data_IF_977893181468
#
_entry.id   IF_977893181468
#
_cell.length_a   1.000
_cell.length_b   1.000
_cell.length_c   1.000
_cell.angle_alpha   90.00
_cell.angle_beta   90.00
_cell.angle_gamma   90.00
#
_symmetry.space_group_name_H-M   'P 1'
#
loop_
_entity.id
_entity.type
_entity.pdbx_description
1 polymer ?
#
# COMPACT_ATOMS: atom_id res chain seq x y z
N UNK A 1 5.87 -4.27 34.83
CA UNK A 1 5.75 -4.79 33.87
C UNK A 1 4.84 -3.92 32.86
N UNK A 2 5.75 -3.70 32.26
CA UNK A 2 5.01 -2.93 30.47
C UNK A 2 3.41 -3.44 29.96
N UNK A 3 2.51 -3.11 29.52
CA UNK A 3 1.27 -3.55 29.13
C UNK A 3 1.85 -3.34 27.64
N UNK A 4 0.71 -3.93 26.64
CA UNK A 4 1.13 -4.16 25.85
C UNK A 4 -0.28 -4.31 24.93
N UNK A 5 -0.77 -3.61 24.54
CA UNK A 5 -2.37 -3.96 22.97
C UNK A 5 -1.78 -4.59 22.34
N UNK A 6 -2.44 -5.75 21.66
CA UNK A 6 -2.35 -6.55 20.92
C UNK A 6 -3.54 -6.51 19.49
N UNK A 7 -3.48 -5.62 18.54
CA UNK A 7 -4.30 -6.21 17.69
C UNK A 7 -4.67 -7.16 17.09
N UNK A 8 -5.51 -8.10 17.91
CA UNK A 8 -5.79 -9.41 17.59
C UNK A 8 -6.73 -9.63 16.83
N UNK A 9 -6.18 -9.78 15.15
CA UNK A 9 -7.25 -9.62 14.08
C UNK A 9 -8.19 -11.04 13.50
N UNK A 10 -7.80 -12.55 14.74
CA UNK A 10 -8.30 -13.59 14.24
C UNK A 10 -7.51 -14.45 13.54
N UNK A 11 -6.50 -13.71 12.92
CA UNK A 11 -5.30 -14.59 12.30
C UNK A 11 -4.39 -15.10 13.18
N UNK A 12 -3.58 -16.09 12.47
CA UNK A 12 -2.44 -16.79 13.17
C UNK A 12 -1.52 -15.77 13.76
N UNK A 13 -1.15 -14.70 12.86
CA UNK A 13 -0.13 -13.71 12.64
C UNK A 13 -0.21 -12.73 14.16
N UNK A 14 -0.63 -12.10 14.62
CA UNK A 14 -1.62 -11.75 15.57
C UNK A 14 -1.60 -12.58 16.80
N UNK A 15 -2.24 -13.70 16.62
CA UNK A 15 -2.25 -14.47 17.37
C UNK A 15 -0.46 -14.95 17.46
N UNK A 16 0.14 -15.57 17.16
CA UNK A 16 1.67 -15.46 17.90
C UNK A 16 2.08 -14.80 18.28
N UNK A 17 1.68 -13.30 17.80
CA UNK A 17 2.86 -12.02 18.75
C UNK A 17 2.41 -11.98 19.73
N UNK A 18 0.80 -12.31 20.09
CA UNK A 18 0.41 -12.12 21.48
C UNK A 18 0.72 -13.04 22.50
N UNK A 19 1.36 -14.31 22.06
CA UNK A 19 1.47 -15.42 22.91
C UNK A 19 3.15 -15.06 22.81
N UNK A 20 4.05 -14.65 22.12
CA UNK A 20 5.30 -14.17 22.40
C UNK A 20 5.34 -13.68 23.51
N UNK A 21 4.70 -12.09 23.53
CA UNK A 21 4.85 -11.04 23.80
C UNK A 21 4.26 -11.52 25.46
N UNK A 22 3.16 -12.61 25.83
CA UNK A 22 3.42 -12.98 27.38
C UNK A 22 4.91 -13.73 27.30
N UNK A 23 5.06 -15.20 26.70
CA UNK A 23 6.11 -15.62 27.26
C UNK A 23 7.32 -14.40 27.50
N UNK A 24 7.42 -13.57 26.95
CA UNK A 24 8.41 -12.56 27.06
C UNK A 24 8.13 -11.62 27.96
N UNK A 25 6.68 -11.75 29.19
CA UNK A 25 6.71 -11.40 30.24
C UNK A 25 5.99 -10.12 30.51
N UNK A 26 5.62 -9.44 29.09
CA UNK A 26 4.31 -8.36 29.30
C UNK A 26 3.23 -8.71 29.65
N UNK A 27 2.60 -7.62 30.15
CA UNK A 27 0.99 -7.48 30.55
C UNK A 27 0.53 -7.67 29.43
N UNK A 28 -0.42 -8.72 28.49
CA UNK A 28 -1.26 -8.69 27.20
C UNK A 28 -2.36 -8.13 27.28
N UNK A 29 -2.66 -7.59 26.63
CA UNK A 29 -4.21 -7.26 26.66
C UNK A 29 -4.43 -7.31 24.57
N UNK A 30 -5.68 -8.18 24.42
CA UNK A 30 -5.99 -8.13 23.29
C UNK A 30 -7.07 -7.34 22.63
N UNK A 31 -7.15 -6.56 21.90
CA UNK A 31 -8.07 -6.23 21.46
C UNK A 31 -8.24 -6.34 19.92
N UNK A 32 -9.78 -6.29 19.73
CA UNK A 32 -9.97 -6.69 18.32
C UNK A 32 -10.96 -5.42 17.36
N UNK A 33 -10.20 -5.18 16.54
CA UNK A 33 -10.93 -3.91 15.82
C UNK A 33 -12.22 -4.48 14.71
N UNK A 34 -13.32 -3.72 15.18
CA UNK A 34 -14.33 -4.26 14.17
C UNK A 34 -14.04 -2.39 12.65
N UNK A 35 -13.97 -3.10 12.06
CA UNK A 35 -13.59 -1.70 11.18
C UNK A 35 -14.58 -1.24 10.09
N UNK A 36 -14.91 -2.14 9.50
CA UNK A 36 -16.59 -2.43 8.68
C UNK A 36 -17.57 -3.24 8.70
N UNK A 37 -18.64 -2.46 8.31
CA UNK A 37 -19.80 -3.59 8.38
C UNK A 37 -20.79 -2.81 7.58
N UNK A 38 -21.06 -3.76 6.36
CA UNK A 38 -21.73 -2.66 5.05
C UNK A 38 -22.56 -3.99 4.71
N UNK A 39 -23.96 -4.06 4.82
CA UNK A 39 -24.57 -5.43 4.68
C UNK A 39 -24.74 -5.35 3.11
N UNK A 40 -24.70 -4.32 2.22
CA UNK A 40 -25.16 -4.18 0.57
C UNK A 40 -23.98 -4.66 0.29
N UNK A 41 -22.74 -4.96 0.33
CA UNK A 41 -21.47 -5.43 -0.14
C UNK A 41 -21.19 -6.69 -0.19
N UNK A 42 -21.66 -6.82 1.46
CA UNK A 42 -21.14 -8.50 1.99
C UNK A 42 -22.00 -9.74 0.85
N UNK A 43 -20.63 -10.35 0.04
CA UNK A 43 -21.22 -11.16 -0.94
C UNK A 43 -21.67 -12.54 -0.10
N UNK A 44 -21.76 -12.92 0.86
CA UNK A 44 -22.67 -13.89 1.34
C UNK A 44 -23.02 -13.57 3.10
N UNK A 45 -23.90 -13.67 3.24
CA UNK A 45 -24.47 -14.09 4.80
C UNK A 45 -24.05 -14.10 5.95
N UNK A 46 -23.05 -14.71 5.57
CA UNK A 46 -21.79 -14.67 6.59
C UNK A 46 -20.84 -13.22 7.54
N UNK A 47 -21.01 -12.89 8.27
CA UNK A 47 -20.33 -11.95 8.53
C UNK A 47 -19.05 -11.84 9.03
N UNK A 48 -18.02 -11.88 8.17
CA UNK A 48 -16.96 -11.91 8.33
C UNK A 48 -15.77 -11.50 9.57
N UNK A 49 -16.05 -10.70 9.73
CA UNK A 49 -15.85 -10.25 11.09
C UNK A 49 -16.27 -10.57 12.62
N UNK A 50 -17.19 -11.47 12.48
CA UNK A 50 -17.69 -12.15 13.55
C UNK A 50 -17.07 -13.58 14.18
N UNK A 51 -16.55 -13.78 12.71
CA UNK A 51 -15.92 -15.60 12.69
C UNK A 51 -14.38 -14.95 13.44
N UNK A 52 -13.70 -13.80 13.36
CA UNK A 52 -12.11 -13.60 13.03
C UNK A 52 -12.53 -13.00 14.58
N UNK A 53 -13.74 -12.48 15.15
CA UNK A 53 -13.91 -11.91 16.43
C UNK A 53 -14.03 -12.84 17.33
N UNK A 54 -14.61 -13.95 17.32
CA UNK A 54 -14.61 -15.20 17.52
C UNK A 54 -13.13 -15.80 18.01
N UNK A 55 -13.04 -15.84 16.84
CA UNK A 55 -11.31 -16.68 17.02
C UNK A 55 -10.71 -15.93 17.60
N UNK A 56 -10.59 -14.88 17.41
CA UNK A 56 -9.76 -13.76 18.70
C UNK A 56 -9.91 -13.93 19.58
N UNK A 57 -10.99 -13.87 20.28
CA UNK A 57 -11.35 -14.35 21.58
C UNK A 57 -11.42 -15.40 22.18
N UNK A 58 -11.51 -16.72 21.43
CA UNK A 58 -10.63 -17.69 21.55
C UNK A 58 -9.43 -18.14 22.20
N UNK A 59 -8.36 -17.19 21.01
CA UNK A 59 -6.97 -16.99 21.21
C UNK A 59 -6.69 -16.36 22.45
N UNK A 60 -7.38 -15.10 23.03
CA UNK A 60 -6.98 -14.64 24.27
C UNK A 60 -7.41 -15.36 25.36
N UNK A 61 -8.75 -16.15 25.52
CA UNK A 61 -9.01 -17.39 26.29
C UNK A 61 -8.22 -18.37 26.46
N UNK A 62 -7.58 -19.07 25.72
CA UNK A 62 -6.38 -19.78 25.41
C UNK A 62 -5.43 -19.43 25.97
N UNK A 63 -5.00 -17.98 26.14
CA UNK A 63 -3.81 -17.29 26.48
C UNK A 63 -3.95 -16.82 27.97
N UNK A 64 -5.34 -16.67 28.66
CA UNK A 64 -5.86 -16.09 29.29
C UNK A 64 -5.20 -15.00 29.70
N UNK A 65 -5.54 -13.65 28.50
CA UNK A 65 -5.01 -12.95 28.62
C UNK A 65 -6.80 -11.46 28.57
N UNK A 66 -6.76 -10.59 28.92
CA UNK A 66 -8.19 -9.64 28.98
C UNK A 66 -7.98 -9.29 27.52
N UNK A 67 -9.40 -9.33 26.71
CA UNK A 67 -9.88 -9.17 25.62
C UNK A 67 -11.05 -8.29 25.44
N UNK A 68 -11.20 -7.74 24.48
CA UNK A 68 -12.10 -6.28 24.43
C UNK A 68 -12.16 -6.28 22.38
N UNK A 69 -13.21 -5.93 22.05
CA UNK A 69 -13.65 -5.41 21.12
C UNK A 69 -13.98 -3.81 20.64
N UNK A 70 -13.29 -3.39 19.93
CA UNK A 70 -13.68 -1.75 19.61
C UNK A 70 -14.13 -1.49 18.30
N UNK A 71 -15.31 -0.86 18.68
CA UNK A 71 -15.80 -0.94 17.17
C UNK A 71 -15.49 0.86 16.72
N UNK A 72 -14.38 0.53 15.22
CA UNK A 72 -13.63 1.95 14.49
C UNK A 72 -14.07 1.96 12.91
N UNK A 73 -16.00 1.54 13.01
CA UNK A 73 -16.38 1.75 11.59
C UNK A 73 -16.95 3.12 11.19
N UNK A 74 -16.87 4.06 11.58
CA UNK A 74 -17.01 5.58 11.04
C UNK A 74 -15.51 6.23 10.96
N UNK A 75 -14.73 5.97 11.53
CA UNK A 75 -13.87 6.53 11.60
C UNK A 75 -12.86 5.41 10.03
N UNK A 76 -13.27 4.38 10.09
CA UNK A 76 -13.24 3.39 8.57
C UNK A 76 -13.34 4.19 7.78
N UNK A 77 -14.61 4.73 7.77
CA UNK A 77 -15.71 5.01 6.80
C UNK A 77 -14.95 6.35 6.32
N UNK A 78 -14.78 7.39 7.31
CA UNK A 78 -14.72 8.43 6.98
C UNK A 78 -12.66 9.17 6.29
N UNK A 79 -11.98 7.85 6.90
CA UNK A 79 -10.92 8.60 6.58
C UNK A 79 -10.53 7.60 5.47
N UNK A 80 -10.84 6.29 5.40
CA UNK A 80 -10.26 5.22 4.48
C UNK A 80 -11.23 4.73 3.03
N UNK A 81 -12.59 4.64 3.52
CA UNK A 81 -13.70 4.20 2.06
C UNK A 81 -13.73 5.80 1.90
N UNK A 82 -14.30 6.67 2.18
CA UNK A 82 -14.64 8.08 1.48
C UNK A 82 -13.61 8.54 0.70
N UNK A 83 -11.69 8.20 0.91
CA UNK A 83 -10.74 8.70 0.58
C UNK A 83 -11.02 7.84 -0.49
N UNK A 84 -10.87 6.52 -0.50
CA UNK A 84 -11.03 5.70 -2.01
C UNK A 84 -11.68 6.11 -2.83
N UNK A 85 -13.01 6.14 -2.96
CA UNK A 85 -13.97 6.74 -3.68
C UNK A 85 -13.41 8.02 -4.24
N UNK A 86 -13.33 8.86 -3.33
CA UNK A 86 -12.82 10.29 -4.26
C UNK A 86 -11.57 9.71 -4.89
N UNK A 87 -10.54 9.00 -4.60
CA UNK A 87 -9.23 9.24 -5.30
C UNK A 87 -9.62 8.27 -6.85
N UNK A 88 -10.47 7.36 -7.04
CA UNK A 88 -11.06 6.25 -8.13
C UNK A 88 -12.05 7.20 -8.91
N UNK A 89 -12.92 8.49 -8.73
CA UNK A 89 -13.50 9.06 -9.02
C UNK A 89 -12.44 10.05 -10.07
N UNK A 90 -11.49 10.48 -9.27
CA UNK A 90 -10.11 11.14 -10.10
C UNK A 90 -9.39 10.44 -11.34
N UNK A 91 -9.66 8.99 -11.31
CA UNK A 91 -9.17 8.15 -11.69
C UNK A 91 -7.84 7.65 -10.87
N UNK A 92 -7.11 7.84 -10.12
CA UNK A 92 -6.09 7.71 -9.03
C UNK A 92 -6.66 6.04 -8.54
N UNK A 93 -5.63 5.89 -8.17
CA UNK A 93 -5.50 4.15 -7.65
C UNK A 93 -5.30 4.22 -6.18
N UNK A 94 -5.70 4.34 -5.40
CA UNK A 94 -5.35 4.39 -3.69
C UNK A 94 -5.03 2.87 -3.06
N UNK A 95 -4.16 3.16 -2.18
CA UNK A 95 -4.11 2.12 -1.60
C UNK A 95 -4.25 2.25 0.02
N UNK A 96 -5.68 1.43 0.44
CA UNK A 96 -6.37 1.32 1.75
C UNK A 96 -5.31 0.63 2.47
N UNK A 97 -4.42 -0.08 2.05
CA UNK A 97 -3.77 -0.45 3.25
C UNK A 97 -2.84 -0.67 4.04
N UNK A 98 -2.12 0.55 3.36
CA UNK A 98 -1.14 2.01 3.60
C UNK A 98 -2.08 2.62 4.47
N UNK A 99 -2.94 3.23 4.18
CA UNK A 99 -4.12 4.28 4.76
C UNK A 99 -4.30 3.87 6.25
N UNK A 100 -4.76 2.52 6.02
CA UNK A 100 -5.01 1.64 7.27
C UNK A 100 -4.71 1.65 8.48
N UNK A 101 -3.04 1.11 7.85
CA UNK A 101 -2.20 1.20 8.84
C UNK A 101 -1.82 2.61 9.89
N UNK A 102 -1.74 3.71 8.69
CA UNK A 102 -1.58 5.25 9.00
C UNK A 102 -2.47 5.27 10.22
N UNK A 103 -3.82 5.65 9.18
CA UNK A 103 -5.00 6.29 9.95
C UNK A 103 -6.01 5.68 11.26
N UNK A 104 -5.94 4.09 10.80
CA UNK A 104 -6.83 3.07 11.84
C UNK A 104 -5.90 2.65 12.73
N UNK A 105 -5.23 1.65 12.51
CA UNK A 105 -3.78 0.97 13.22
C UNK A 105 -2.92 1.46 14.37
N UNK A 106 -2.47 2.50 13.57
CA UNK A 106 -1.32 3.79 14.13
C UNK A 106 -1.63 5.33 14.85
N UNK A 107 -3.07 5.28 14.64
CA UNK A 107 -3.46 6.91 15.20
C UNK A 107 -4.92 6.16 16.12
N UNK A 108 -5.88 5.72 15.64
CA UNK A 108 -7.14 5.82 16.25
C UNK A 108 -6.94 4.58 17.38
N UNK A 109 -6.43 3.65 16.87
CA UNK A 109 -6.37 2.05 17.62
C UNK A 109 -5.24 2.59 18.74
N UNK A 110 -4.02 2.88 18.09
CA UNK A 110 -3.36 3.22 18.68
C UNK A 110 -3.00 4.11 20.15
N UNK A 111 -4.13 5.12 20.15
CA UNK A 111 -4.87 6.36 20.73
C UNK A 111 -5.82 5.56 21.82
N UNK A 112 -6.42 4.77 21.17
CA UNK A 112 -7.24 3.94 22.39
C UNK A 112 -6.71 3.29 23.22
N UNK A 113 -5.42 2.73 22.86
CA UNK A 113 -4.74 1.24 23.68
C UNK A 113 -3.86 1.97 24.44
N UNK A 114 -3.41 3.60 23.84
CA UNK A 114 -2.61 4.07 25.50
C UNK A 114 -3.78 4.93 26.22
N UNK A 115 -4.84 4.98 25.26
CA UNK A 115 -5.49 5.82 27.43
C UNK A 115 -6.23 4.52 28.09
N UNK A 116 -6.09 2.88 27.52
CA UNK A 116 -6.23 2.13 28.45
C UNK A 116 -5.09 1.52 29.29
N UNK A 117 -4.06 2.52 29.48
CA UNK A 117 -2.83 2.39 29.53
C UNK A 117 -1.77 1.47 28.97
N UNK A 118 -1.39 0.76 28.07
CA UNK A 118 -0.41 0.28 27.61
C UNK A 118 0.81 1.22 27.43
N UNK A 119 1.77 0.45 27.51
CA UNK A 119 3.34 0.93 27.33
C UNK A 119 3.77 1.04 25.32
N UNK A 120 2.88 0.03 24.86
CA UNK A 120 3.01 0.21 23.69
C UNK A 120 2.17 -0.70 22.91
N UNK A 121 2.09 -0.73 21.70
CA UNK A 121 0.64 -1.54 20.78
C UNK A 121 1.63 -2.48 19.83
N UNK A 122 0.78 -3.93 19.40
CA UNK A 122 1.95 -4.70 18.73
C UNK A 122 0.69 -5.25 18.16
N UNK A 123 1.26 -5.32 16.87
CA UNK A 123 0.48 -6.27 15.73
C UNK A 123 1.45 -7.58 14.87
N UNK A 124 0.89 -7.96 14.40
CA UNK A 124 1.02 -9.57 13.90
C UNK A 124 1.74 -9.04 12.14
N UNK A 125 2.35 -7.69 11.73
CA UNK A 125 3.22 -7.22 10.83
C UNK A 125 4.70 -8.13 11.22
N UNK A 126 5.24 -8.90 9.80
CA UNK A 126 6.36 -8.78 9.14
C UNK A 126 7.24 -7.52 9.13
N UNK A 127 7.52 -7.36 9.89
CA UNK A 127 8.68 -6.38 9.89
C UNK A 127 9.14 -6.37 11.64
N UNK A 128 10.87 -5.13 11.52
CA UNK A 128 11.11 -5.65 12.42
C UNK A 128 11.88 -4.02 12.78
N UNK A 129 11.51 -3.25 14.37
CA UNK A 129 11.86 -2.27 14.90
C UNK A 129 13.87 -2.20 14.76
N UNK A 130 14.42 -1.52 14.91
CA UNK A 130 15.60 -1.19 15.30
C UNK A 130 15.70 0.46 16.04
N UNK A 131 16.58 0.58 16.82
CA UNK A 131 16.61 2.33 17.53
C UNK A 131 18.28 2.11 17.43
N UNK A 132 18.82 3.40 17.09
CA UNK A 132 19.98 3.90 17.15
C UNK A 132 19.95 4.98 17.66
N UNK A 133 21.42 5.69 17.80
CA UNK A 133 21.44 6.91 18.64
C UNK A 133 21.89 7.79 17.69
N UNK A 134 21.05 8.99 17.53
CA UNK A 134 21.41 10.25 16.29
C UNK A 134 21.79 11.61 16.93
N UNK A 135 22.66 11.97 16.98
CA UNK A 135 22.91 13.39 17.86
C UNK A 135 22.70 13.16 19.49
N UNK A 136 22.00 12.18 20.16
CA UNK A 136 22.12 11.80 21.45
C UNK A 136 20.82 11.80 21.86
N UNK A 137 20.04 11.48 20.55
CA UNK A 137 18.39 11.09 20.37
C UNK A 137 18.54 9.76 19.97
N UNK A 138 17.36 9.13 20.77
CA UNK A 138 16.91 7.94 20.12
C UNK A 138 16.01 8.24 18.79
N UNK A 139 16.36 7.39 18.02
CA UNK A 139 15.46 7.32 16.40
C UNK A 139 15.36 5.69 16.11
N UNK A 140 14.24 5.55 15.67
CA UNK A 140 13.56 4.13 15.60
C UNK A 140 13.29 4.02 14.11
N UNK A 141 14.13 2.82 13.50
CA UNK A 141 13.94 2.42 12.39
C UNK A 141 13.12 1.18 12.02
N UNK A 142 12.34 1.94 11.19
CA UNK A 142 11.57 0.34 9.81
C UNK A 142 12.41 -0.08 9.08
N UNK A 143 12.30 -1.62 10.01
CA UNK A 143 13.30 -2.70 8.91
C UNK A 143 12.02 -3.24 8.42
N UNK A 144 12.20 -4.35 6.90
CA UNK A 144 11.86 -5.12 6.30
C UNK A 144 12.02 -6.33 7.48
N UNK A 145 11.17 -7.34 6.77
CA UNK A 145 10.98 -8.89 7.92
C UNK A 145 11.70 -10.14 7.28
N UNK A 146 12.22 -10.82 8.76
CA UNK A 146 13.41 -11.70 8.17
C UNK A 146 12.33 -12.57 7.00
N UNK A 147 11.26 -12.37 6.94
CA UNK A 147 10.96 -13.68 5.36
C UNK A 147 10.64 -12.62 4.59
N UNK A 148 11.56 -12.45 3.59
CA UNK A 148 11.18 -11.74 2.34
C UNK A 148 10.01 -11.67 1.47
N UNK A 149 9.12 -12.97 1.84
CA UNK A 149 8.11 -13.61 0.71
C UNK A 149 6.71 -12.26 1.61
N UNK A 150 7.03 -11.98 3.23
CA UNK A 150 5.99 -11.60 3.67
C UNK A 150 6.25 -10.13 4.36
N UNK A 151 7.48 -9.63 4.06
CA UNK A 151 7.88 -8.38 4.86
C UNK A 151 6.95 -7.28 4.35
N UNK A 152 6.53 -6.66 5.24
CA UNK A 152 5.42 -5.70 5.01
C UNK A 152 5.73 -4.18 5.51
N UNK A 153 6.71 -4.06 5.47
CA UNK A 153 7.30 -2.68 5.62
C UNK A 153 7.10 -1.21 4.56
N UNK A 154 6.45 -1.81 3.52
CA UNK A 154 6.09 -1.39 2.60
C UNK A 154 4.57 -0.82 3.08
N UNK A 155 3.86 -1.46 3.64
CA UNK A 155 2.39 -1.28 4.69
C UNK A 155 2.52 -0.15 5.25
N UNK A 156 3.08 -0.37 6.15
CA UNK A 156 3.80 0.77 7.03
C UNK A 156 4.82 1.92 7.17
N UNK A 157 4.98 2.29 5.60
CA UNK A 157 6.26 3.30 5.17
C UNK A 157 5.47 4.70 5.67
N UNK A 158 4.48 4.91 6.19
CA UNK A 158 4.05 5.97 6.38
C UNK A 158 3.70 6.36 8.17
N UNK A 159 4.16 5.48 9.04
CA UNK A 159 4.50 5.17 10.48
C UNK A 159 5.37 6.73 10.77
N UNK A 160 4.95 7.28 11.89
CA UNK A 160 6.24 8.46 12.13
C UNK A 160 6.73 8.04 12.97
N UNK A 161 8.02 8.57 13.65
CA UNK A 161 8.83 8.24 14.85
C UNK A 161 8.02 8.00 16.41
N UNK A 162 7.13 8.58 16.39
CA UNK A 162 6.48 8.57 17.96
C UNK A 162 5.19 7.12 17.65
N UNK A 163 5.39 6.51 16.16
CA UNK A 163 4.00 5.64 16.12
C UNK A 163 5.44 4.53 16.26
N UNK A 164 6.42 4.29 15.75
CA UNK A 164 7.57 3.53 15.68
C UNK A 164 7.94 3.33 17.03
N UNK A 165 7.94 4.44 18.22
CA UNK A 165 8.63 4.73 19.52
C UNK A 165 7.63 3.43 20.41
N UNK A 166 6.23 3.45 20.27
CA UNK A 166 5.42 2.43 20.70
C UNK A 166 5.07 1.95 20.19
N UNK A 167 5.28 0.87 19.02
CA UNK A 167 4.81 -0.13 18.55
C UNK A 167 6.14 -1.39 18.81
N UNK A 168 5.17 -2.67 19.08
CA UNK A 168 6.56 -3.84 18.92
C UNK A 168 5.85 -4.52 17.50
N UNK A 169 6.61 -5.20 16.98
CA UNK A 169 6.92 -6.40 15.89
C UNK A 169 7.10 -7.63 15.94
N UNK A 170 6.03 -8.44 16.72
CA UNK A 170 6.90 -9.61 17.54
C UNK A 170 7.53 -10.54 17.05
N UNK A 171 6.68 -11.04 15.66
CA UNK A 171 6.73 -11.74 14.93
C UNK A 171 8.15 -11.53 13.95
N UNK A 172 8.41 -10.27 13.37
CA UNK A 172 9.38 -9.58 12.30
C UNK A 172 10.37 -10.22 12.20
N UNK A 173 11.30 -10.99 13.11
CA UNK A 173 12.36 -11.62 13.04
C UNK A 173 11.91 -13.07 12.73
N UNK A 174 10.98 -13.85 12.23
CA UNK A 174 10.27 -15.24 12.17
C UNK A 174 9.77 -15.22 10.45
N UNK A 175 10.20 -16.65 10.58
CA UNK A 175 9.65 -16.35 8.89
C UNK A 175 8.13 -17.51 9.43
N UNK A 176 7.56 -17.06 8.60
CA UNK A 176 5.95 -17.63 8.31
C UNK A 176 5.64 -19.09 9.03
N UNK A 177 6.82 -20.18 8.52
CA UNK A 177 6.61 -21.57 8.81
C UNK A 177 7.30 -21.51 10.46
N UNK A 178 8.08 -20.96 10.38
CA UNK A 178 8.16 -20.77 12.22
C UNK A 178 6.85 -20.32 13.07
N UNK A 179 6.37 -19.09 12.54
CA UNK A 179 5.30 -18.51 12.80
C UNK A 179 3.83 -19.65 12.96
N UNK A 180 3.66 -20.81 11.85
CA UNK A 180 2.63 -21.36 11.45
C UNK A 180 3.00 -22.76 12.79
N UNK A 181 4.25 -23.06 12.94
CA UNK A 181 4.75 -24.49 14.06
C UNK A 181 4.33 -23.59 15.57
N UNK A 182 4.94 -22.62 15.82
CA UNK A 182 4.51 -22.21 17.06
C UNK A 182 3.23 -22.06 17.50
N UNK A 183 2.11 -21.70 16.76
CA UNK A 183 0.56 -21.60 16.38
C UNK A 183 0.17 -23.46 16.82
N UNK A 184 0.71 -24.12 16.00
CA UNK A 184 0.01 -25.27 15.94
C UNK A 184 1.01 -26.21 17.34
N UNK A 185 2.21 -25.85 18.02
CA UNK A 185 2.96 -26.30 19.40
C UNK A 185 1.66 -25.48 20.19
N UNK A 186 1.28 -24.47 20.46
CA UNK A 186 0.71 -24.00 21.48
C UNK A 186 -0.76 -24.21 21.23
N UNK A 187 -1.15 -24.51 20.42
CA UNK A 187 -2.67 -25.14 19.94
C UNK A 187 -3.68 -24.43 20.02
N UNK A 188 -2.94 -23.19 18.94
CA UNK A 188 -3.86 -21.99 19.00
C UNK A 188 -5.04 -22.20 17.48
N UNK A 189 -6.16 -21.83 17.87
CA UNK A 189 -7.36 -22.11 17.02
C UNK A 189 -7.30 -21.47 16.17
N UNK A 190 -6.67 -20.52 15.74
CA UNK A 190 -6.14 -19.94 14.42
C UNK A 190 -5.22 -20.19 13.17
N UNK A 191 -4.45 -21.70 13.82
CA UNK A 191 -3.35 -22.43 13.15
C UNK A 191 -3.13 -23.10 11.90
N UNK A 192 -4.40 -23.69 11.63
CA UNK A 192 -4.08 -24.01 10.32
C UNK A 192 -5.70 -22.90 9.23
N UNK A 193 -5.85 -21.69 10.11
CA UNK A 193 -6.37 -20.15 9.41
C UNK A 193 -5.82 -20.20 8.31
N UNK A 194 -6.20 -19.89 6.81
CA UNK A 194 -5.77 -19.31 5.59
C UNK A 194 -5.16 -17.51 5.97
N UNK A 195 -4.32 -17.11 4.90
CA UNK A 195 -4.20 -15.96 5.42
C UNK A 195 -5.04 -15.16 4.92
N UNK A 196 -5.35 -13.52 5.47
CA UNK A 196 -6.37 -12.96 4.88
C UNK A 196 -6.01 -12.49 3.37
N UNK A 197 -7.09 -12.61 2.54
CA UNK A 197 -7.35 -12.40 1.23
C UNK A 197 -8.53 -10.90 1.05
N UNK A 198 -7.72 -10.13 0.47
CA UNK A 198 -8.65 -8.75 0.19
C UNK A 198 -8.26 -7.45 0.54
N UNK A 199 -9.03 -6.32 0.83
CA UNK A 199 -8.93 -5.28 1.58
C UNK A 199 -8.78 -5.46 2.96
N UNK A 200 -7.96 -4.78 3.14
CA UNK A 200 -7.39 -4.89 5.11
C UNK A 200 -9.36 -4.50 5.46
N UNK A 201 -10.23 -5.23 6.30
CA UNK A 201 -10.72 -5.75 6.59
C UNK A 201 -12.47 -5.05 5.99
N UNK A 202 -12.51 -5.08 4.79
CA UNK A 202 -13.62 -5.12 3.97
C UNK A 202 -13.73 -6.61 4.01
N UNK A 203 -12.67 -7.35 3.54
CA UNK A 203 -12.66 -8.82 2.91
C UNK A 203 -12.58 -9.10 1.98
N UNK A 204 -13.70 -9.61 1.63
CA UNK A 204 -13.36 -10.74 0.04
C UNK A 204 -14.43 -9.62 -0.67
N UNK A 205 -13.98 -8.40 -1.29
CA UNK A 205 -15.30 -7.73 -1.99
C UNK A 205 -14.69 -7.61 -3.91
N UNK A 206 -15.29 -7.87 -4.64
CA UNK A 206 -15.26 -7.25 -6.36
C UNK A 206 -15.55 -5.86 -6.39
N UNK A 207 -13.85 -5.41 -6.01
CA UNK A 207 -13.72 -3.70 -6.13
C UNK A 207 -14.84 -3.28 -6.93
N UNK A 208 -15.16 -3.30 -8.10
CA UNK A 208 -15.64 -2.82 -9.16
C UNK A 208 -17.37 -2.94 -8.38
N UNK A 209 -18.08 -4.09 -8.09
CA UNK A 209 -19.11 -4.32 -6.90
C UNK A 209 -19.07 -2.91 -5.92
N UNK A 210 -17.79 -3.18 -5.21
CA UNK A 210 -17.77 -2.13 -4.16
C UNK A 210 -17.90 -0.40 -4.54
N UNK A 211 -17.70 -0.22 -5.83
CA UNK A 211 -17.00 0.82 -6.43
C UNK A 211 -18.23 1.37 -6.91
N UNK A 212 -19.14 0.64 -7.36
CA UNK A 212 -20.34 0.70 -8.11
C UNK A 212 -21.42 1.70 -7.09
N UNK A 213 -21.19 1.47 -5.73
CA UNK A 213 -22.10 2.30 -4.56
C UNK A 213 -22.32 3.32 -4.58
N UNK A 214 -20.93 4.16 -4.87
CA UNK A 214 -21.03 5.22 -5.13
C UNK A 214 -20.97 5.91 -6.70
N UNK A 215 -19.78 5.61 -7.70
CA UNK A 215 -19.33 5.60 -8.14
C UNK A 215 -20.16 4.68 -9.46
N UNK A 216 -21.34 5.58 -10.33
CA UNK A 216 -22.31 4.97 -11.37
C UNK A 216 -21.57 4.76 -12.62
N UNK A 217 -22.15 3.11 -12.75
CA UNK A 217 -21.89 2.41 -13.92
C UNK A 217 -22.07 3.86 -15.57
N UNK A 218 -21.07 3.78 -15.94
CA UNK A 218 -21.80 5.00 -17.42
C UNK A 218 -20.55 4.21 -18.33
N UNK A 219 -20.77 3.62 -19.30
CA UNK A 219 -20.51 2.90 -20.49
C UNK A 219 -19.30 4.26 -21.71
N UNK A 220 -18.24 3.73 -21.56
CA UNK A 220 -17.30 4.28 -22.59
C UNK A 220 -16.55 3.66 -23.71
N UNK A 221 -15.07 3.50 -23.78
CA UNK A 221 -14.71 3.30 -24.76
C UNK A 221 -13.49 2.96 -24.44
N UNK A 222 -13.09 1.41 -25.07
CA UNK A 222 -11.32 1.41 -24.92
C UNK A 222 -10.73 1.35 -26.28
N UNK A 223 -9.75 1.97 -26.46
CA UNK A 223 -8.90 2.58 -27.72
C UNK A 223 -7.72 2.15 -27.07
N UNK A 224 -7.29 1.34 -28.56
CA UNK A 224 -5.91 0.47 -28.24
C UNK A 224 -5.00 1.55 -29.17
N UNK A 225 -3.66 2.19 -28.21
CA UNK A 225 -2.86 2.51 -28.90
C UNK A 225 -1.62 1.77 -29.15
N UNK A 226 -1.08 1.95 -30.80
CA UNK A 226 0.44 1.05 -30.69
C UNK A 226 1.17 1.26 -29.96
N UNK A 227 2.64 -0.13 -30.02
CA UNK A 227 3.73 0.62 -29.83
C UNK A 227 4.40 2.03 -30.19
N UNK A 228 4.40 1.75 -31.64
CA UNK A 228 4.81 2.96 -32.19
C UNK A 228 4.46 4.14 -31.86
N UNK A 229 2.71 4.66 -31.80
CA UNK A 229 2.34 5.98 -31.40
C UNK A 229 2.58 6.10 -29.86
N UNK A 230 2.67 5.01 -28.91
CA UNK A 230 3.02 5.26 -27.82
C UNK A 230 4.44 6.07 -27.51
N UNK A 231 5.16 5.28 -28.47
CA UNK A 231 7.13 5.78 -28.26
C UNK A 231 6.72 7.14 -29.24
N UNK A 232 6.30 7.73 -30.08
CA UNK A 232 6.72 9.16 -30.60
C UNK A 232 5.76 10.18 -29.39
N UNK A 233 4.93 9.74 -29.08
CA UNK A 233 4.11 10.05 -27.57
C UNK A 233 5.45 11.06 -26.65
N UNK A 234 5.77 10.02 -26.36
CA UNK A 234 7.79 9.72 -25.31
C UNK A 234 8.38 10.50 -25.91
N UNK A 235 8.77 10.37 -27.20
CA UNK A 235 9.72 11.25 -27.56
C UNK A 235 9.60 12.70 -27.94
N UNK A 236 8.30 12.67 -28.61
CA UNK A 236 7.89 14.24 -27.93
C UNK A 236 7.81 14.97 -26.80
N UNK A 237 7.89 14.20 -25.48
CA UNK A 237 8.07 15.03 -24.40
C UNK A 237 9.74 15.06 -24.09
N UNK A 238 10.42 14.38 -24.67
CA UNK A 238 11.58 14.39 -24.50
C UNK A 238 12.43 15.47 -25.34
N UNK A 239 12.19 15.37 -26.84
CA UNK A 239 12.80 16.42 -27.35
C UNK A 239 12.51 17.99 -27.16
N UNK A 240 10.91 17.99 -26.23
CA UNK A 240 10.89 19.37 -26.10
C UNK A 240 11.38 20.21 -25.22
N UNK A 241 12.08 19.11 -24.23
CA UNK A 241 12.86 20.22 -22.91
C UNK A 241 14.26 19.54 -22.80
N UNK A 242 15.14 18.93 -23.69
CA UNK A 242 16.15 18.31 -23.43
C UNK A 242 17.38 19.03 -23.68
N UNK A 243 17.97 19.82 -23.69
CA UNK A 243 18.98 21.18 -24.16
C UNK A 243 20.43 21.02 -23.48
N UNK A 244 20.82 20.42 -22.33
CA UNK A 244 21.65 19.54 -21.88
C UNK A 244 22.37 18.57 -20.98
N UNK A 245 23.10 18.08 -20.98
CA UNK A 245 23.58 16.68 -21.04
C UNK A 245 24.05 16.52 -19.32
N UNK A 246 23.37 16.78 -18.51
CA UNK A 246 23.44 16.61 -17.11
C UNK A 246 22.10 16.21 -16.84
N UNK A 247 21.89 15.11 -15.51
CA UNK A 247 20.76 14.60 -14.90
C UNK A 247 20.56 16.07 -14.23
N UNK A 248 20.01 16.74 -15.09
CA UNK A 248 19.80 17.94 -13.88
C UNK A 248 17.98 17.52 -13.48
N UNK A 249 17.37 18.25 -12.65
CA UNK A 249 16.62 18.06 -12.05
C UNK A 249 15.25 18.64 -13.25
N UNK A 250 15.30 19.45 -13.68
CA UNK A 250 14.48 19.59 -15.46
C UNK A 250 14.71 17.97 -16.03
N UNK A 251 15.67 17.40 -16.29
CA UNK A 251 15.80 16.54 -17.08
C UNK A 251 14.93 15.00 -16.56
N UNK A 252 14.96 14.61 -14.98
CA UNK A 252 14.11 14.24 -14.20
C UNK A 252 12.66 15.00 -14.10
N UNK A 253 12.45 15.95 -14.43
CA UNK A 253 10.94 16.26 -14.20
C UNK A 253 10.30 15.63 -15.79
N UNK A 254 10.84 15.97 -16.85
CA UNK A 254 10.50 15.36 -18.45
C UNK A 254 10.22 13.73 -18.15
N UNK A 255 10.98 12.86 -17.29
CA UNK A 255 11.12 11.48 -17.56
C UNK A 255 9.72 11.06 -16.26
N UNK A 256 9.27 11.83 -16.02
CA UNK A 256 8.25 11.78 -14.80
C UNK A 256 6.83 12.46 -15.40
N UNK A 257 6.72 12.50 -16.27
CA UNK A 257 5.67 13.18 -17.27
C UNK A 257 5.16 11.94 -18.38
N UNK A 258 3.63 11.81 -17.94
CA UNK A 258 3.12 11.06 -18.91
C UNK A 258 2.78 11.61 -20.14
N UNK A 259 2.64 10.62 -21.29
CA UNK A 259 1.98 11.00 -22.69
C UNK A 259 0.30 11.05 -22.18
N UNK A 260 0.14 12.25 -23.29
CA UNK A 260 -1.48 12.24 -23.05
C UNK A 260 -2.00 11.65 -24.65
N UNK A 261 -2.91 10.75 -24.55
CA UNK A 261 -3.69 10.17 -25.32
C UNK A 261 -4.95 10.66 -25.59
N UNK A 262 -5.14 10.64 -27.13
CA UNK A 262 -6.26 10.91 -27.32
C UNK A 262 -7.10 9.71 -28.29
N UNK A 263 -8.06 10.28 -28.63
CA UNK A 263 -9.19 8.68 -28.90
C UNK A 263 -9.01 8.43 -30.71
N UNK A 264 -8.24 9.70 -31.31
CA UNK A 264 -7.85 9.83 -32.80
C UNK A 264 -6.11 8.82 -32.63
N UNK A 265 -5.49 8.62 -31.65
CA UNK A 265 -4.31 7.85 -31.49
C UNK A 265 -4.50 7.08 -31.38
N UNK A 266 -5.81 6.15 -31.75
CA UNK A 266 -5.67 4.58 -31.18
C UNK A 266 -7.12 3.96 -32.21
N UNK A 267 -7.18 3.24 -32.08
CA UNK A 267 -8.15 2.29 -32.19
C UNK A 267 -9.47 2.10 -31.33
N UNK A 268 -10.56 2.29 -31.35
CA UNK A 268 -11.58 1.64 -30.59
C UNK A 268 -11.38 0.40 -30.97
N UNK A 269 -11.74 -0.64 -29.50
CA UNK A 269 -11.60 -1.80 -29.79
C UNK A 269 -12.13 -2.68 -28.90
N UNK A 270 -12.89 -2.04 -28.14
CA UNK A 270 -13.99 -2.31 -27.30
C UNK A 270 -14.81 -1.19 -25.91
N UNK A 271 -15.85 -1.50 -25.71
CA UNK A 271 -16.39 -1.17 -24.45
C UNK A 271 -16.15 -1.42 -23.05
N UNK A 272 -16.56 -0.27 -22.27
CA UNK A 272 -16.54 -0.62 -20.67
C UNK A 272 -17.43 0.18 -19.88
N UNK A 273 -17.62 -0.11 -18.77
CA UNK A 273 -18.86 0.28 -17.83
C UNK A 273 -18.52 1.76 -16.71
N UNK A 274 -16.95 2.34 -17.31
CA UNK A 274 -16.32 3.24 -16.25
C UNK A 274 -15.14 3.24 -16.36
N UNK A 275 -14.45 4.18 -16.50
CA UNK A 275 -12.71 3.93 -16.86
C UNK A 275 -12.27 4.48 -15.03
N UNK A 276 -12.88 4.83 -14.78
CA UNK A 276 -12.63 4.98 -13.23
C UNK A 276 -12.03 3.23 -12.39
N UNK A 277 -12.35 2.36 -13.04
CA UNK A 277 -12.75 0.85 -12.38
C UNK A 277 -11.71 0.55 -12.70
N UNK A 278 -10.82 0.53 -13.25
CA UNK A 278 -9.73 0.18 -13.92
C UNK A 278 -8.32 1.34 -13.70
N UNK A 279 -7.12 0.21 -13.20
CA UNK A 279 -6.02 0.57 -12.92
C UNK A 279 -5.10 0.32 -13.72
N UNK A 280 -4.01 1.19 -14.20
CA UNK A 280 -3.08 1.10 -14.69
C UNK A 280 -2.10 -0.18 -14.89
N UNK A 281 -2.16 -0.95 -15.94
CA UNK A 281 -1.81 -2.43 -15.82
C UNK A 281 -2.20 -3.37 -15.75
N UNK A 282 -3.58 -3.07 -15.73
CA UNK A 282 -4.36 -4.45 -15.83
C UNK A 282 -4.88 -4.77 -16.70
N UNK A 283 -5.17 -6.34 -16.90
CA UNK A 283 -4.92 -7.02 -17.90
C UNK A 283 -6.52 -7.35 -17.87
N UNK A 284 -6.93 -7.89 -16.69
CA UNK A 284 -8.49 -8.70 -16.66
C UNK A 284 -9.76 -7.67 -16.52
N UNK A 285 -11.08 -7.95 -16.83
CA UNK A 285 -11.97 -6.95 -17.05
C UNK A 285 -12.08 -5.95 -18.34
N UNK A 286 -11.17 -6.58 -19.19
CA UNK A 286 -11.33 -5.51 -20.48
C UNK A 286 -12.62 -5.97 -21.09
N UNK A 287 -12.34 -7.27 -21.74
CA UNK A 287 -13.27 -8.14 -22.24
C UNK A 287 -13.53 -8.26 -23.46
N UNK A 288 -11.99 -7.70 -24.60
CA UNK A 288 -11.70 -7.83 -25.55
C UNK A 288 -10.76 -8.95 -25.61
N UNK A 289 -11.13 -9.29 -27.15
CA UNK A 289 -10.67 -10.65 -27.35
C UNK A 289 -9.92 -10.32 -29.10
N UNK A 290 -9.26 -11.52 -29.96
CA UNK A 290 -8.50 -11.14 -30.89
C UNK A 290 -7.52 -10.38 -31.15
N UNK A 291 -6.78 -9.98 -30.66
CA UNK A 291 -5.36 -8.86 -30.15
C UNK A 291 -4.52 -10.21 -30.58
N UNK A 292 -3.61 -9.63 -31.05
CA UNK A 292 -2.37 -10.97 -31.30
C UNK A 292 -2.02 -11.16 -29.39
N UNK A 293 -1.62 -10.12 -29.16
CA UNK A 293 -1.08 -10.26 -27.48
C UNK A 293 -1.89 -9.73 -26.74
N UNK A 294 -2.02 -9.77 -24.55
CA UNK A 294 -3.07 -9.18 -24.61
C UNK A 294 -3.01 -7.79 -23.85
N UNK A 295 -4.34 -7.45 -24.02
CA UNK A 295 -4.17 -6.04 -23.90
C UNK A 295 -4.26 -5.51 -22.26
N UNK A 296 -3.25 -4.50 -22.17
CA UNK A 296 -2.91 -4.02 -20.64
C UNK A 296 -3.30 -2.17 -20.86
N UNK A 297 -3.81 -1.98 -19.40
CA UNK A 297 -4.63 -0.49 -19.45
C UNK A 297 -2.96 0.28 -19.33
N UNK A 298 -2.66 1.11 -20.45
CA UNK A 298 -1.90 2.40 -20.36
C UNK A 298 -2.21 3.59 -19.27
N UNK A 299 -3.50 4.12 -19.52
CA UNK A 299 -3.58 4.99 -19.23
C UNK A 299 -5.23 5.34 -18.88
N UNK A 300 -6.26 5.75 -17.92
CA UNK A 300 -7.26 6.15 -17.99
C UNK A 300 -7.99 7.94 -17.98
N UNK A 301 -8.81 8.13 -19.03
CA UNK A 301 -9.51 9.31 -19.03
C UNK A 301 -10.71 9.28 -18.26
N UNK A 302 -10.76 10.08 -16.81
CA UNK A 302 -12.52 9.62 -16.38
C UNK A 302 -13.20 10.71 -16.72
N UNK A 303 -12.72 11.86 -16.81
CA UNK A 303 -14.01 12.94 -17.96
C UNK A 303 -14.25 12.53 -19.01
N UNK A 304 -13.72 12.18 -19.82
CA UNK A 304 -13.71 11.64 -21.33
C UNK A 304 -14.55 10.02 -21.64
N UNK A 305 -14.21 9.55 -20.13
CA UNK A 305 -14.83 8.02 -19.56
C UNK A 305 -13.71 7.04 -21.15
N UNK A 306 -13.15 7.47 -21.28
CA UNK A 306 -12.14 6.22 -21.74
C UNK A 306 -11.42 5.65 -21.58
N UNK A 307 -10.42 4.37 -21.67
CA UNK A 307 -9.72 3.49 -21.17
C UNK A 307 -8.70 3.13 -22.42
N UNK A 308 -7.46 3.85 -22.23
CA UNK A 308 -6.15 3.71 -23.39
C UNK A 308 -5.47 2.40 -23.14
N UNK A 309 -5.05 1.49 -24.18
CA UNK A 309 -4.65 -0.24 -23.80
C UNK A 309 -3.85 -0.49 -24.86
N UNK A 310 -2.72 -1.24 -24.54
CA UNK A 310 -1.55 -0.94 -25.91
C UNK A 310 -1.35 -3.11 -25.53
N UNK A 311 -0.64 -3.54 -26.65
CA UNK A 311 -1.01 -4.97 -26.85
C UNK A 311 0.76 -5.54 -25.69
N UNK A 312 0.81 -6.37 -25.12
CA UNK A 312 1.95 -6.82 -24.17
C UNK A 312 2.34 -6.50 -23.12
N UNK A 313 3.37 -6.66 -22.38
CA UNK A 313 3.69 -6.25 -20.98
C UNK A 313 4.74 -5.40 -21.44
N UNK A 314 5.17 -5.28 -22.30
CA UNK A 314 6.26 -4.51 -22.60
C UNK A 314 6.18 -3.12 -23.05
N UNK A 315 5.03 -2.98 -23.52
CA UNK A 315 4.17 -1.83 -24.26
C UNK A 315 5.06 -0.69 -23.55
N UNK A 316 5.56 0.42 -24.47
CA UNK A 316 6.34 1.27 -23.64
C UNK A 316 5.20 2.23 -23.53
N UNK A 317 3.85 2.59 -23.71
CA UNK A 317 2.97 3.28 -22.79
C UNK A 317 2.68 2.73 -21.20
N UNK A 318 3.48 1.72 -21.01
CA UNK A 318 3.09 0.98 -19.58
C UNK A 318 4.89 1.79 -18.83
N UNK A 319 5.75 1.97 -19.17
CA UNK A 319 7.15 2.15 -18.89
C UNK A 319 7.35 3.53 -18.58
N UNK A 320 7.94 4.02 -17.26
CA UNK A 320 8.21 4.99 -17.24
C UNK A 320 9.23 4.94 -16.62
N UNK A 321 10.41 5.92 -16.62
CA UNK A 321 11.95 6.22 -15.71
C UNK A 321 11.58 6.66 -14.29
N UNK A 322 10.61 7.78 -14.60
CA UNK A 322 10.63 8.24 -13.04
C UNK A 322 9.29 8.31 -12.92
N UNK A 323 9.11 9.10 -11.24
CA UNK A 323 7.60 9.49 -11.20
C UNK A 323 7.86 10.83 -9.67
N UNK A 324 6.37 11.63 -9.90
CA UNK A 324 6.94 12.98 -8.90
C UNK A 324 5.54 12.36 -7.86
N UNK A 325 6.21 12.83 -6.65
CA UNK A 325 5.16 13.03 -4.98
C UNK A 325 5.07 14.28 -4.87
N UNK A 326 4.11 15.12 -4.89
CA UNK A 326 4.44 16.68 -4.42
C UNK A 326 4.57 16.79 -3.25
N UNK A 327 5.14 17.97 -2.20
CA UNK A 327 6.01 18.06 -1.21
C UNK A 327 4.70 17.45 -0.24
N UNK A 328 3.40 18.47 -0.09
CA UNK A 328 2.64 18.10 1.08
C UNK A 328 2.22 15.80 1.32
N UNK A 329 3.02 15.41 0.42
CA UNK A 329 2.78 13.77 0.14
C UNK A 329 4.03 13.23 0.86
N UNK A 330 5.33 13.74 0.16
CA UNK A 330 6.88 13.25 1.24
C UNK A 330 6.20 12.77 2.87
N UNK A 331 6.92 12.10 2.54
CA UNK A 331 6.89 11.21 4.51
C UNK A 331 8.18 10.70 4.76
N UNK A 332 8.93 11.12 5.83
CA UNK A 332 10.24 10.76 6.09
C UNK A 332 9.65 9.99 7.33
N UNK A 333 9.89 8.94 7.20
CA UNK A 333 10.21 7.74 8.85
C UNK A 333 11.16 8.21 9.58
N UNK A 334 12.32 8.30 9.03
CA UNK A 334 13.67 9.10 9.15
C UNK A 334 14.16 10.75 9.11
N UNK A 335 13.50 11.48 9.57
CA UNK A 335 13.37 12.96 9.51
C UNK A 335 14.95 13.40 9.78
N UNK A 336 15.57 12.93 10.42
CA UNK A 336 17.34 12.71 10.36
C UNK A 336 17.75 12.55 8.99
N UNK A 337 17.10 12.26 8.12
CA UNK A 337 17.82 11.57 6.93
C UNK A 337 16.77 12.30 5.92
N UNK A 338 15.94 13.55 6.15
CA UNK A 338 15.33 14.61 5.23
C UNK A 338 16.09 14.81 4.43
N UNK A 339 15.83 15.06 2.71
CA UNK A 339 16.81 15.80 1.93
C UNK A 339 16.22 17.29 1.93
N UNK A 340 17.25 18.15 2.01
CA UNK A 340 17.04 19.60 1.40
C UNK A 340 16.74 19.87 0.01
N UNK A 341 16.19 21.05 -0.64
CA UNK A 341 15.89 21.55 -1.77
C UNK A 341 17.28 21.35 -2.80
N UNK A 342 17.46 20.36 -3.89
CA UNK A 342 18.72 20.73 -4.55
C UNK A 342 19.42 19.07 -4.54
N UNK A 343 19.16 18.64 -3.22
CA UNK A 343 19.60 17.21 -3.22
C UNK A 343 19.63 16.23 -3.63
N UNK A 344 19.95 15.48 -4.18
CA UNK A 344 20.56 13.81 -4.77
C UNK A 344 20.75 13.17 -3.65
N UNK A 345 19.84 11.73 -3.72
CA UNK A 345 20.49 10.35 -2.89
C UNK A 345 20.00 9.30 -3.57
N UNK A 346 20.74 8.24 -3.91
CA UNK A 346 20.66 7.21 -3.92
C UNK A 346 20.01 6.43 -3.08
N UNK A 347 18.93 5.58 -3.40
CA UNK A 347 18.31 4.79 -2.78
C UNK A 347 18.05 3.64 -3.71
N UNK A 348 17.23 2.46 -2.31
CA UNK A 348 16.52 1.24 -3.14
C UNK A 348 15.14 1.58 -3.41
N UNK A 349 14.36 1.61 -4.15
CA UNK A 349 12.71 1.86 -3.91
C UNK A 349 11.82 0.90 -4.79
N UNK A 350 10.53 0.82 -4.11
CA UNK A 350 9.64 -0.22 -4.46
C UNK A 350 8.02 1.10 -4.85
N UNK A 351 7.16 0.75 -6.13
CA UNK A 351 5.90 1.64 -5.84
C UNK A 351 4.83 0.28 -5.82
N UNK A 352 5.33 -1.07 -5.19
CA UNK A 352 4.05 -1.94 -4.90
C UNK A 352 4.63 -2.79 -3.76
N UNK A 353 3.44 -3.58 -3.26
CA UNK A 353 4.15 -3.94 -1.97
C UNK A 353 4.90 -5.61 -2.64
N UNK A 354 4.86 -6.53 -3.48
CA UNK A 354 5.39 -7.61 -3.68
C UNK A 354 6.67 -7.36 -4.86
N UNK A 355 6.87 -5.84 -5.69
CA UNK A 355 7.93 -5.72 -6.31
C UNK A 355 8.90 -5.70 -5.18
N UNK A 356 10.07 -6.23 -6.12
CA UNK A 356 11.29 -6.43 -5.86
C UNK A 356 11.98 -4.74 -5.35
N UNK A 357 13.20 -4.54 -4.86
CA UNK A 357 13.49 -3.31 -4.52
C UNK A 357 14.54 -3.04 -5.83
N UNK A 358 14.13 -1.78 -6.21
CA UNK A 358 14.90 -1.32 -7.51
C UNK A 358 15.68 -0.28 -7.14
N UNK A 359 17.19 -0.14 -7.61
CA UNK A 359 17.85 1.44 -7.66
C UNK A 359 17.08 2.70 -7.72
N UNK A 360 17.62 3.58 -6.94
CA UNK A 360 16.50 4.59 -8.05
C UNK A 360 17.50 5.66 -6.59
N UNK A 361 16.79 7.01 -7.53
CA UNK A 361 17.50 8.33 -6.88
C UNK A 361 16.70 9.63 -6.67
N UNK A 362 16.34 9.61 -5.17
CA UNK A 362 15.59 10.46 -4.92
C UNK A 362 16.44 12.00 -5.49
N UNK A 363 15.07 12.60 -5.81
CA UNK A 363 15.86 14.45 -6.62
C UNK A 363 14.74 15.52 -5.83
N UNK A 364 15.23 16.11 -4.68
CA UNK A 364 14.76 16.66 -4.00
C UNK A 364 14.44 18.28 -4.65
N UNK A 365 13.17 18.68 -4.82
CA UNK A 365 13.10 20.27 -5.26
C UNK A 365 11.90 20.85 -4.85
N UNK A 366 11.69 22.05 -4.69
CA UNK A 366 10.57 23.31 -3.99
C UNK A 366 9.16 22.42 -4.33
N UNK A 367 8.91 22.03 -5.56
CA UNK A 367 7.34 21.70 -6.03
C UNK A 367 7.41 19.82 -4.89
N UNK A 368 8.41 19.14 -4.74
CA UNK A 368 8.36 18.13 -4.42
C UNK A 368 9.57 17.07 -4.72
N UNK A 369 9.00 15.88 -4.50
CA UNK A 369 10.01 14.84 -4.56
C UNK A 369 10.03 14.15 -6.04
N UNK A 370 11.06 14.62 -7.10
CA UNK A 370 11.23 13.18 -8.40
C UNK A 370 11.92 11.76 -7.60
N UNK A 371 11.18 10.93 -8.07
CA UNK A 371 12.13 9.07 -8.04
C UNK A 371 12.46 8.77 -9.42
N UNK A 372 13.61 8.86 -9.77
CA UNK A 372 13.85 8.36 -11.13
C UNK A 372 14.82 7.03 -10.84
N UNK A 373 14.33 5.92 -11.98
CA UNK A 373 14.39 4.73 -11.94
C UNK A 373 15.97 4.21 -12.61
N UNK A 374 16.90 3.40 -12.15
CA UNK A 374 18.11 2.69 -12.48
C UNK A 374 17.00 1.73 -14.30
N UNK A 375 16.23 1.08 -13.83
CA UNK A 375 15.32 0.63 -15.12
C UNK A 375 13.94 1.16 -15.03
N UNK A 376 12.99 1.17 -16.43
CA UNK A 376 11.95 1.52 -16.47
C UNK A 376 11.32 0.74 -15.52
N UNK A 377 10.25 1.23 -14.70
CA UNK A 377 8.75 0.82 -14.11
C UNK A 377 7.47 0.83 -14.78
N UNK A 378 7.06 -0.30 -14.89
CA UNK A 378 6.00 -0.61 -15.34
C UNK A 378 4.68 -0.13 -14.46
N UNK A 379 3.75 0.30 -15.22
CA UNK A 379 2.73 0.86 -14.81
C UNK A 379 2.71 1.69 -13.48
N UNK A 380 2.97 2.92 -13.49
CA UNK A 380 3.04 3.43 -12.63
C UNK A 380 2.09 4.47 -12.39
N UNK A 381 1.08 4.16 -11.09
CA UNK A 381 0.20 4.10 -11.14
C UNK A 381 -0.49 5.44 -9.67
N UNK A 382 -0.88 6.96 -10.49
CA UNK A 382 -1.22 8.01 -9.30
C UNK A 382 -2.28 7.47 -7.77
N UNK A 383 -1.79 7.94 -6.88
CA UNK A 383 -2.62 7.71 -5.59
C UNK A 383 -1.80 5.96 -4.98
N UNK A 384 -1.46 5.18 -5.72
CA UNK A 384 -0.30 4.89 -4.90
C UNK A 384 1.22 5.06 -4.18
N UNK A 385 1.40 4.27 -3.69
CA UNK A 385 2.81 4.92 -2.75
C UNK A 385 4.07 4.63 -3.05
N UNK A 386 4.86 5.50 -3.53
CA UNK A 386 6.59 5.00 -3.66
C UNK A 386 6.92 4.69 -1.95
N UNK A 387 7.99 3.35 -1.99
CA UNK A 387 8.41 3.92 -0.74
C UNK A 387 10.21 3.34 -1.06
N UNK A 388 11.26 4.37 -0.26
CA UNK A 388 12.37 4.19 -0.16
C UNK A 388 13.33 3.81 0.69
N UNK A 389 14.38 2.82 0.40
CA UNK A 389 15.17 1.85 1.32
C UNK A 389 16.63 2.12 1.68
N UNK A 390 17.50 1.64 2.32
CA UNK A 390 18.40 2.01 2.29
C UNK A 390 18.89 0.27 3.00
N UNK A 391 19.26 -0.39 2.18
CA UNK A 391 19.20 -1.75 2.63
C UNK A 391 17.78 -2.21 3.36
N UNK A 392 17.90 -2.95 4.31
CA UNK A 392 16.23 -3.45 4.98
C UNK A 392 15.76 -2.32 5.51
N UNK A 393 16.28 -1.01 5.52
CA UNK A 393 15.83 0.18 6.16
C UNK A 393 14.87 1.03 5.44
N UNK A 394 13.39 1.15 5.82
CA UNK A 394 12.62 1.88 5.10
C UNK A 394 12.80 3.28 5.79
N UNK A 395 13.44 4.50 4.73
CA UNK A 395 13.33 5.61 5.12
C UNK A 395 12.60 6.48 4.69
N UNK A 396 11.58 6.43 4.07
CA UNK A 396 10.09 6.89 3.99
C UNK A 396 9.64 6.76 2.45
N UNK A 397 8.22 7.34 2.49
CA UNK A 397 7.48 7.13 1.18
C UNK A 397 6.61 8.45 0.61
N UNK A 398 6.11 8.37 -0.66
CA UNK A 398 5.26 9.65 -0.77
C UNK A 398 3.71 9.01 -1.86
N UNK A 399 3.09 9.52 -1.66
CA UNK A 399 1.80 9.49 -2.58
C UNK A 399 2.49 9.84 -4.28
N UNK A 400 2.19 9.05 -5.29
CA UNK A 400 2.30 9.02 -6.68
C UNK A 400 1.57 9.95 -7.09
N UNK A 401 1.61 11.19 -7.78
CA UNK A 401 1.15 12.27 -8.79
C UNK A 401 1.04 11.33 -9.93
#
# INVERSE_FOLDING_TARGET
MKTVVVGLSGGVDSSVSAYLLKEAGYNVIGLFMKNWHDDSVTISDDCPWLDDSNDAMLVAEKLGIPFQTVDLSVEYKDRIVDYMFREYEMGRTPNPDVLCNREIKFDVFMKIALELGADFVATGHYCQKGEIEVDGKSVFQLKAGADDNKDQSYFLCQLSQEQLAKTLFPIGSLQKSEVRKIAKEQNLVTADKKDSQGLCFIGKVRLPDFLQQQLKPKEGVIVEISAAKAQEKLDSIQEEQIDSVAISAAAVSVLAEKPKYAITDGKVVGKHQGAHYFTKGQRKGLAVGGTAEPLFVIDTDVEENIIYTGQGKDHPGLLRSALFVQESEIHYIREDLRLENGEIREVEARIRYRQPLQKAWLHKENSGLYVSFDEPQAAISEGQFVAWYDGAECLGSGVIS
#
